data_IF_061043925368
#
_entry.id   IF_061043925368
#
_cell.length_a   1.000
_cell.length_b   1.000
_cell.length_c   1.000
_cell.angle_alpha   90.00
_cell.angle_beta   90.00
_cell.angle_gamma   90.00
#
_symmetry.space_group_name_H-M   'P 1'
#
loop_
_entity.id
_entity.type
_entity.pdbx_description
1 polymer ?
#
# COMPACT_ATOMS: atom_id res chain seq x y z
N UNK A 1 10.58 7.56 19.59
CA UNK A 1 9.55 8.16 19.25
C UNK A 1 8.32 6.97 19.06
N UNK A 2 7.21 7.23 19.01
CA UNK A 2 6.34 6.25 18.64
C UNK A 2 5.79 6.01 17.04
N UNK A 3 5.70 7.33 16.64
CA UNK A 3 5.31 8.14 15.38
C UNK A 3 6.43 6.82 13.84
N UNK A 4 8.05 6.79 14.43
CA UNK A 4 8.78 5.75 13.57
C UNK A 4 8.18 4.42 13.57
N UNK A 5 7.77 3.93 14.32
CA UNK A 5 7.51 2.50 14.41
C UNK A 5 5.83 2.27 13.76
N UNK A 6 5.14 3.05 13.85
CA UNK A 6 3.72 3.43 12.88
C UNK A 6 4.09 2.94 11.73
N UNK A 7 4.69 4.70 11.26
CA UNK A 7 5.23 4.29 9.79
C UNK A 7 5.79 3.35 9.35
N UNK A 8 6.96 2.79 9.65
CA UNK A 8 7.59 1.29 9.52
C UNK A 8 6.53 0.54 9.01
N UNK A 9 5.50 -0.11 9.96
CA UNK A 9 4.29 -0.72 10.29
C UNK A 9 3.48 -0.41 8.77
N UNK A 10 3.10 0.67 8.22
CA UNK A 10 2.11 0.95 7.07
C UNK A 10 2.95 0.58 5.72
N UNK A 11 4.60 1.25 6.27
CA UNK A 11 5.32 1.28 5.10
C UNK A 11 5.20 -0.45 4.74
N UNK A 12 5.36 -1.11 5.34
CA UNK A 12 5.56 -2.98 5.31
C UNK A 12 4.30 -3.12 4.69
N UNK A 13 3.14 -3.16 5.05
CA UNK A 13 1.65 -3.40 5.06
C UNK A 13 1.06 -2.43 3.20
N UNK A 14 1.60 -1.42 3.35
CA UNK A 14 1.37 -0.48 1.92
C UNK A 14 2.21 -1.55 1.11
N UNK A 15 3.75 -1.26 1.25
CA UNK A 15 4.04 -2.35 0.30
C UNK A 15 3.68 -3.76 -0.39
N UNK A 16 2.77 -4.85 0.78
CA UNK A 16 2.65 -5.84 0.83
C UNK A 16 1.19 -5.50 -0.08
N UNK A 17 0.31 -4.57 0.06
CA UNK A 17 -0.90 -4.50 -0.45
C UNK A 17 -0.38 -4.08 -1.87
N UNK A 18 0.45 -3.24 -2.25
CA UNK A 18 0.85 -3.10 -3.76
C UNK A 18 1.29 -4.42 -4.28
N UNK A 19 2.17 -5.30 -3.94
CA UNK A 19 2.33 -6.78 -4.49
C UNK A 19 0.96 -7.53 -4.53
N UNK A 20 0.45 -7.62 -3.40
CA UNK A 20 -0.72 -8.39 -3.42
C UNK A 20 -1.68 -8.31 -4.87
N UNK A 21 -1.78 -6.95 -5.52
CA UNK A 21 -3.08 -6.45 -5.92
C UNK A 21 -1.86 -5.98 -7.53
N UNK A 22 -0.43 -6.69 -7.73
CA UNK A 22 -0.06 -6.39 -8.81
C UNK A 22 0.39 -5.23 -8.92
N UNK A 23 1.09 -4.13 -8.14
CA UNK A 23 1.92 -3.15 -8.67
C UNK A 23 3.13 -3.68 -7.34
N UNK A 24 4.32 -2.96 -8.22
CA UNK A 24 5.10 -2.90 -7.54
C UNK A 24 5.63 -1.06 -7.64
N UNK A 25 5.75 -0.68 -6.11
CA UNK A 25 5.83 0.47 -6.13
C UNK A 25 7.04 1.36 -6.06
N UNK A 26 8.43 0.60 -6.32
CA UNK A 26 9.54 0.84 -6.50
C UNK A 26 10.07 0.53 -7.84
N UNK A 27 9.30 0.07 -8.78
CA UNK A 27 8.98 0.01 -10.02
C UNK A 27 8.47 1.28 -10.61
N UNK A 28 7.23 1.51 -10.02
CA UNK A 28 6.63 2.86 -10.07
C UNK A 28 7.10 4.14 -10.14
N UNK A 29 8.14 4.17 -9.22
CA UNK A 29 8.81 4.90 -8.67
C UNK A 29 10.17 5.17 -9.72
N UNK A 30 10.46 4.37 -10.49
CA UNK A 30 11.73 4.61 -11.09
C UNK A 30 11.39 4.73 -13.13
N UNK A 31 10.00 3.98 -12.47
CA UNK A 31 8.99 5.00 -14.14
C UNK A 31 8.55 6.41 -14.26
N UNK A 32 8.59 6.68 -12.74
CA UNK A 32 7.64 7.94 -12.58
C UNK A 32 6.48 8.18 -12.79
N UNK A 33 6.11 7.18 -12.50
CA UNK A 33 4.75 7.04 -12.26
C UNK A 33 3.97 7.24 -10.71
N UNK A 34 5.13 7.03 -9.80
CA UNK A 34 4.57 7.39 -8.61
C UNK A 34 5.55 7.93 -7.79
N UNK A 35 5.66 9.57 -7.80
CA UNK A 35 6.69 10.42 -7.33
C UNK A 35 6.86 10.36 -5.57
N UNK A 36 8.38 10.52 -5.54
CA UNK A 36 8.52 9.85 -3.83
C UNK A 36 7.46 10.40 -2.82
N UNK A 37 7.35 11.68 -2.81
CA UNK A 37 6.51 12.91 -2.46
C UNK A 37 5.03 12.35 -1.88
N UNK A 38 4.49 11.62 -3.75
CA UNK A 38 3.08 10.91 -3.28
C UNK A 38 3.28 9.58 -2.70
N UNK A 39 4.21 8.68 -2.73
CA UNK A 39 4.37 7.47 -2.20
C UNK A 39 4.49 8.02 -0.09
N UNK A 40 4.81 8.88 -0.13
CA UNK A 40 4.96 9.69 1.31
C UNK A 40 3.69 9.78 1.96
N UNK A 41 2.89 10.11 0.93
CA UNK A 41 1.21 10.58 1.15
C UNK A 41 0.25 9.77 1.40
N UNK A 42 0.43 8.55 0.27
CA UNK A 42 0.36 7.43 0.04
C UNK A 42 0.58 6.71 1.70
N UNK A 43 1.51 6.72 2.17
CA UNK A 43 2.02 5.96 3.36
C UNK A 43 1.38 6.78 4.48
N UNK A 44 1.24 8.63 4.64
CA UNK A 44 0.30 8.76 5.90
C UNK A 44 -1.12 8.85 5.25
N UNK A 45 -1.43 8.78 4.46
CA UNK A 45 -3.09 7.83 4.72
C UNK A 45 -2.86 6.48 4.71
N UNK A 46 -2.53 5.83 4.88
CA UNK A 46 -2.65 4.62 5.06
C UNK A 46 -2.16 4.27 6.05
N UNK A 47 -1.57 5.57 7.29
CA UNK A 47 -1.48 5.40 9.20
C UNK A 47 -2.97 5.38 9.20
N UNK A 48 -3.78 6.46 8.62
CA UNK A 48 -5.24 6.67 9.12
C UNK A 48 -6.51 5.57 8.55
N UNK A 49 -5.87 4.49 8.35
CA UNK A 49 -6.93 3.03 8.10
C UNK A 49 -7.65 2.97 9.37
N UNK A 50 -9.11 2.23 9.21
CA UNK A 50 -9.71 2.28 9.90
C UNK A 50 -9.61 0.84 10.85
N UNK A 51 -8.51 -0.38 10.14
CA UNK A 51 -8.24 -1.55 10.59
C UNK A 51 -6.97 -2.18 10.00
N UNK A 52 -5.54 -1.71 10.97
CA UNK A 52 -4.03 -1.84 10.53
C UNK A 52 -4.27 -3.52 10.70
N UNK A 53 -5.00 -4.03 11.51
CA UNK A 53 -4.86 -5.75 12.24
C UNK A 53 -5.56 -6.60 11.11
N UNK A 54 -6.51 -5.98 10.82
CA UNK A 54 -7.31 -6.55 9.38
C UNK A 54 -6.85 -6.64 7.69
N UNK A 55 -5.97 -5.40 7.99
CA UNK A 55 -4.78 -5.57 6.99
C UNK A 55 -3.65 -6.96 6.88
N UNK A 56 -3.18 -6.72 8.07
CA UNK A 56 -2.43 -7.49 8.16
C UNK A 56 -2.75 -8.83 8.19
N UNK A 57 -4.02 -9.03 8.67
CA UNK A 57 -5.10 -10.75 8.56
C UNK A 57 -4.95 -10.74 7.28
N UNK A 58 -5.37 -10.12 6.47
CA UNK A 58 -6.04 -10.12 4.66
C UNK A 58 -4.62 -10.69 4.48
N UNK A 59 -3.89 -9.51 3.98
CA UNK A 59 -2.62 -10.13 3.32
C UNK A 59 -2.10 -10.97 3.50
N UNK A 60 -2.32 -11.80 5.02
CA UNK A 60 -1.95 -13.03 5.54
C UNK A 60 -2.28 -14.24 4.94
N UNK A 61 -3.87 -13.65 4.69
CA UNK A 61 -4.65 -14.65 3.41
C UNK A 61 -4.75 -15.00 2.28
N UNK A 62 -3.83 -13.68 1.76
CA UNK A 62 -4.47 -13.41 -0.11
C UNK A 62 -2.89 -13.21 -0.52
N UNK A 63 -2.40 -14.25 -1.13
CA UNK A 63 -0.91 -14.21 -2.08
C UNK A 63 -1.46 -13.26 -3.23
N UNK A 64 -2.45 -13.64 -3.62
CA UNK A 64 -3.44 -12.29 -4.52
C UNK A 64 -4.04 -12.00 -4.58
N UNK A 65 -4.78 -10.53 -4.69
CA UNK A 65 -5.93 -10.68 -5.15
C UNK A 65 -6.19 -9.26 -6.54
N UNK A 66 -7.28 -9.63 -6.81
CA UNK A 66 -7.85 -8.13 -7.92
C UNK A 66 -8.50 -6.95 -7.61
N UNK A 67 -8.40 -6.63 -6.41
CA UNK A 67 -9.29 -6.06 -5.36
C UNK A 67 -8.91 -5.81 -4.11
N UNK A 68 -8.25 -4.47 -3.10
CA UNK A 68 -8.30 -4.46 -2.11
C UNK A 68 -9.41 -4.52 -1.14
N UNK A 69 -9.19 -4.57 -0.31
CA UNK A 69 -10.42 -4.64 1.34
C UNK A 69 -10.66 -2.93 1.16
N UNK A 70 -12.25 -2.89 1.32
CA UNK A 70 -13.17 -1.96 1.39
C UNK A 70 -12.68 -0.79 2.22
N UNK A 71 -11.36 -1.00 3.21
CA UNK A 71 -10.80 -0.36 4.04
C UNK A 71 -9.30 0.23 3.68
N UNK A 72 -9.07 -0.22 2.35
CA UNK A 72 -8.06 0.39 1.99
C UNK A 72 -7.90 1.44 1.25
N UNK A 73 -7.41 2.69 2.15
CA UNK A 73 -6.94 4.16 1.29
C UNK A 73 -6.58 4.52 0.33
N UNK A 74 -5.45 3.87 -0.30
CA UNK A 74 -4.98 3.69 -1.40
C UNK A 74 -5.47 2.46 -2.34
N UNK A 75 -6.50 2.10 -1.83
CA UNK A 75 -7.00 0.58 -2.82
C UNK A 75 -7.06 1.68 -4.20
N UNK A 76 -7.61 2.57 -4.88
CA UNK A 76 -7.97 3.01 -6.34
C UNK A 76 -6.16 3.35 -6.45
N UNK A 77 -5.68 4.00 -5.68
CA UNK A 77 -4.38 4.28 -6.53
C UNK A 77 -3.23 3.38 -6.53
N UNK A 78 -3.11 2.49 -6.06
CA UNK A 78 -2.17 1.17 -6.47
C UNK A 78 -2.96 0.22 -7.30
N UNK A 79 -4.60 0.05 -7.64
CA UNK A 79 -5.63 -0.50 -8.57
C UNK A 79 -4.82 0.54 -9.97
N UNK A 80 -4.66 1.61 -9.69
CA UNK A 80 -4.23 2.51 -11.46
C UNK A 80 -2.63 2.23 -11.70
N UNK A 81 -1.51 1.56 -10.36
CA UNK A 81 -0.02 1.35 -10.73
C UNK A 81 0.05 0.14 -11.19
N UNK A 82 -0.96 -0.76 -10.82
CA UNK A 82 -1.41 -2.23 -11.08
C UNK A 82 -1.60 -2.48 -12.60
N UNK A 83 -1.87 -1.73 -13.55
CA UNK A 83 -2.16 -1.72 -14.91
C UNK A 83 -1.06 -1.14 -15.58
N UNK A 84 0.35 -0.91 -15.55
CA UNK A 84 1.45 -0.59 -15.84
C UNK A 84 2.25 -1.04 -15.53
N UNK A 85 2.20 -2.36 -14.71
CA UNK A 85 3.09 -3.34 -14.81
C UNK A 85 3.17 -4.60 -15.35
#
# INVERSE_FOLDING_TARGET
>A
MQGDKTLKKHENLMSRMASTLGADLDEAELRGDLPPEERFSMLLSCTGCSDPEGCQKWLDTHPSAEAAPGYCRNSDRIAELARFD
#
